data_IF_734553096655
#
_entry.id   IF_734553096655
#
_cell.length_a   1.000
_cell.length_b   1.000
_cell.length_c   1.000
_cell.angle_alpha   90.00
_cell.angle_beta   90.00
_cell.angle_gamma   90.00
#
_symmetry.space_group_name_H-M   'P 1'
#
loop_
_entity.id
_entity.type
_entity.pdbx_description
1 polymer ?
#
# COMPACT_ATOMS: atom_id res chain seq x y z
N UNK A 1 -19.58 25.37 11.13
CA UNK A 1 -19.80 24.52 11.75
C UNK A 1 -18.84 23.56 12.48
N UNK A 2 -18.58 23.66 13.66
CA UNK A 2 -17.19 22.86 14.10
C UNK A 2 -18.28 21.41 14.46
N UNK A 3 -17.63 19.89 14.04
CA UNK A 3 -17.99 19.11 14.95
C UNK A 3 -17.03 18.10 14.81
N UNK A 4 -17.08 17.27 15.86
CA UNK A 4 -16.45 16.12 15.90
C UNK A 4 -16.70 15.15 15.01
N UNK A 5 -15.30 14.31 14.47
CA UNK A 5 -15.88 13.53 13.54
C UNK A 5 -15.34 12.11 13.87
N UNK A 6 -16.42 11.29 14.46
CA UNK A 6 -15.99 9.61 14.57
C UNK A 6 -15.45 8.96 13.62
N UNK A 7 -15.45 9.35 12.34
CA UNK A 7 -14.72 8.91 11.27
C UNK A 7 -13.40 9.16 10.87
N UNK A 8 -13.04 10.09 11.16
CA UNK A 8 -11.86 10.67 11.03
C UNK A 8 -10.83 11.04 12.40
N UNK A 9 -11.68 11.05 13.54
CA UNK A 9 -11.45 10.95 14.88
C UNK A 9 -10.61 12.00 14.98
N UNK A 10 -11.06 13.40 14.46
CA UNK A 10 -10.61 14.53 14.52
C UNK A 10 -11.78 15.75 14.67
N UNK A 11 -11.42 17.30 14.94
CA UNK A 11 -12.70 18.00 14.67
C UNK A 11 -12.54 18.32 13.23
N UNK A 12 -13.99 18.57 13.00
CA UNK A 12 -14.02 18.86 11.51
C UNK A 12 -14.84 20.69 11.26
N UNK A 13 -14.10 21.49 10.81
CA UNK A 13 -15.05 22.71 10.41
C UNK A 13 -15.62 22.99 9.41
N UNK A 14 -16.62 22.89 8.87
CA UNK A 14 -17.26 23.45 7.30
C UNK A 14 -17.51 24.66 7.82
N UNK A 15 -17.03 25.57 6.61
CA UNK A 15 -17.62 26.69 6.09
C UNK A 15 -18.69 26.72 4.60
N UNK A 16 -19.17 27.68 4.65
CA UNK A 16 -20.54 27.67 3.72
C UNK A 16 -19.89 29.05 3.17
N UNK A 17 -20.38 29.01 1.63
CA UNK A 17 -20.06 30.46 1.05
C UNK A 17 -20.03 31.42 1.70
N UNK A 18 -20.87 31.82 2.76
CA UNK A 18 -20.91 33.35 3.23
C UNK A 18 -20.49 32.83 4.72
N UNK A 19 -19.33 32.23 5.09
CA UNK A 19 -18.87 32.22 6.13
C UNK A 19 -18.01 33.49 6.57
N UNK A 20 -17.60 34.10 7.51
CA UNK A 20 -16.43 35.30 7.61
C UNK A 20 -15.90 34.45 8.68
N UNK A 21 -14.60 34.65 8.53
CA UNK A 21 -13.67 33.88 9.19
C UNK A 21 -12.84 35.34 10.66
N UNK A 22 -13.13 35.30 11.86
CA UNK A 22 -12.47 36.65 12.43
C UNK A 22 -11.77 36.05 12.87
N UNK A 23 -10.16 36.82 13.09
CA UNK A 23 -9.21 36.34 13.43
C UNK A 23 -9.40 37.55 14.64
N UNK A 24 -9.21 36.08 16.32
CA UNK A 24 -9.30 36.53 17.21
C UNK A 24 -8.08 36.57 17.71
N UNK A 25 -7.36 37.59 18.53
CA UNK A 25 -6.09 37.70 19.15
C UNK A 25 -6.04 37.01 20.39
N UNK A 26 -6.18 35.59 20.24
CA UNK A 26 -6.09 34.96 21.63
C UNK A 26 -4.78 34.24 22.15
N UNK A 27 -4.33 35.04 23.18
CA UNK A 27 -2.71 34.31 23.52
C UNK A 27 -2.81 33.18 24.06
N UNK A 28 -2.50 32.55 23.44
CA UNK A 28 -2.98 31.05 23.49
C UNK A 28 -1.16 30.78 24.07
N UNK A 29 -1.35 30.56 25.93
CA UNK A 29 -0.16 30.03 26.54
C UNK A 29 0.01 28.43 26.50
N UNK A 30 0.92 27.69 26.52
CA UNK A 30 1.49 26.35 26.11
C UNK A 30 0.88 25.90 24.68
N UNK A 31 1.25 26.07 24.24
CA UNK A 31 1.13 25.44 22.81
C UNK A 31 2.28 24.67 23.31
N UNK A 32 1.45 22.78 22.96
CA UNK A 32 2.54 21.69 22.20
C UNK A 32 3.03 21.66 21.34
N UNK A 33 4.01 22.28 20.78
CA UNK A 33 4.79 22.47 19.41
C UNK A 33 4.54 20.82 19.03
N UNK A 34 3.52 20.62 18.24
CA UNK A 34 3.84 19.24 17.39
C UNK A 34 4.75 20.27 16.35
N UNK A 35 6.06 19.52 16.46
CA UNK A 35 6.60 19.36 15.15
C UNK A 35 6.26 19.07 14.27
N UNK A 36 5.52 20.29 13.49
CA UNK A 36 5.40 19.61 12.21
C UNK A 36 6.74 19.52 11.02
N UNK A 37 7.31 18.50 11.51
CA UNK A 37 8.36 18.02 10.63
C UNK A 37 8.13 18.41 9.17
N UNK A 38 8.56 19.41 8.24
CA UNK A 38 8.55 19.30 6.98
C UNK A 38 8.84 18.16 5.94
N UNK A 39 8.71 16.95 6.69
CA UNK A 39 9.38 15.88 6.01
C UNK A 39 8.09 15.52 5.28
N UNK A 40 8.71 15.25 3.72
CA UNK A 40 7.98 15.00 2.65
C UNK A 40 7.58 13.39 3.40
N UNK A 41 5.91 13.30 2.75
CA UNK A 41 5.21 12.52 3.05
C UNK A 41 6.23 11.04 3.95
N UNK A 42 6.07 10.84 4.92
CA UNK A 42 6.85 9.94 5.65
C UNK A 42 6.58 8.47 4.77
N UNK A 43 7.43 8.27 4.25
CA UNK A 43 8.19 7.10 3.66
C UNK A 43 8.78 6.01 3.74
N UNK A 44 9.05 6.58 5.15
CA UNK A 44 9.81 5.65 6.51
C UNK A 44 9.23 4.88 6.66
N UNK A 45 9.06 3.58 6.68
CA UNK A 45 9.10 1.88 7.63
C UNK A 45 9.44 2.67 8.91
N UNK A 46 8.39 2.35 9.97
CA UNK A 46 9.24 2.42 11.06
C UNK A 46 9.52 1.31 11.63
N UNK A 47 9.93 0.91 11.23
CA UNK A 47 11.26 -0.67 11.60
C UNK A 47 10.41 -1.37 12.91
N UNK A 48 9.21 -0.91 13.17
CA UNK A 48 8.45 -2.12 13.97
C UNK A 48 7.56 -3.04 13.16
N UNK A 49 7.74 -4.03 12.99
CA UNK A 49 7.55 -5.58 12.12
C UNK A 49 6.63 -6.23 12.37
N UNK A 50 5.16 -6.43 12.43
CA UNK A 50 4.95 -7.31 12.88
C UNK A 50 4.77 -8.97 12.46
N UNK A 51 5.30 -9.74 13.17
CA UNK A 51 4.72 -11.27 12.68
C UNK A 51 3.69 -11.29 11.73
N UNK A 52 3.63 -12.31 10.76
CA UNK A 52 2.34 -12.45 10.00
C UNK A 52 1.34 -13.47 11.05
N UNK A 53 2.02 -14.22 11.53
CA UNK A 53 0.83 -14.58 12.62
C UNK A 53 0.10 -14.34 13.55
N UNK A 54 0.46 -13.17 13.63
CA UNK A 54 -0.24 -12.21 14.71
C UNK A 54 -1.53 -11.00 13.76
N UNK A 55 -1.21 -11.41 12.98
CA UNK A 55 -2.15 -10.50 12.23
C UNK A 55 -3.45 -10.82 11.89
N UNK A 56 -4.08 -10.89 13.18
CA UNK A 56 -5.73 -11.38 13.27
C UNK A 56 -6.62 -10.39 13.35
N UNK A 57 -6.44 -9.13 13.10
CA UNK A 57 -7.34 -7.96 12.90
C UNK A 57 -6.89 -7.55 12.07
N UNK A 58 -7.80 -6.20 11.66
CA UNK A 58 -8.21 -5.00 11.20
C UNK A 58 -7.17 -3.76 11.49
N UNK A 59 -6.11 -3.87 10.60
CA UNK A 59 -5.46 -2.30 10.81
C UNK A 59 -4.16 -2.07 9.74
N UNK A 60 -3.09 -1.28 10.10
CA UNK A 60 -2.17 -1.04 9.36
C UNK A 60 -1.12 -1.50 9.55
N UNK A 61 -0.38 -2.61 9.00
CA UNK A 61 0.81 -3.17 9.41
C UNK A 61 2.13 -3.14 8.20
N UNK A 62 3.16 -3.21 8.95
CA UNK A 62 4.02 -3.37 8.20
C UNK A 62 4.82 -4.73 8.85
N UNK A 63 5.17 -5.51 7.30
CA UNK A 63 5.58 -6.78 7.71
C UNK A 63 6.82 -6.83 7.03
N UNK A 64 8.31 -7.56 7.40
CA UNK A 64 9.31 -7.98 6.61
C UNK A 64 9.52 -9.81 5.81
N UNK A 65 9.38 -9.94 4.59
CA UNK A 65 9.38 -11.46 4.56
C UNK A 65 9.73 -11.16 3.32
N UNK A 66 9.84 -12.79 2.50
CA UNK A 66 10.35 -13.05 1.06
C UNK A 66 9.51 -13.54 0.20
N UNK A 67 8.99 -13.29 -1.03
CA UNK A 67 7.93 -14.09 -1.77
C UNK A 67 8.44 -15.60 -2.01
N UNK A 68 8.17 -16.39 -1.56
CA UNK A 68 8.35 -18.13 -1.42
C UNK A 68 7.88 -18.44 -2.91
N UNK A 69 6.97 -18.28 -3.51
CA UNK A 69 5.80 -18.75 -4.92
C UNK A 69 6.42 -17.77 -5.90
N UNK A 70 6.34 -18.31 -7.15
CA UNK A 70 6.11 -18.03 -8.64
C UNK A 70 4.68 -17.04 -8.65
N UNK A 71 4.57 -16.52 -9.79
CA UNK A 71 3.34 -15.36 -10.01
C UNK A 71 2.31 -16.25 -10.70
N UNK A 72 0.98 -16.50 -10.14
CA UNK A 72 0.21 -17.47 -11.45
C UNK A 72 -0.04 -16.86 -11.98
N UNK A 73 -0.45 -14.87 -11.70
CA UNK A 73 -1.33 -15.03 -13.00
C UNK A 73 -1.22 -12.90 -12.33
N UNK A 74 -1.25 -12.39 -13.41
CA UNK A 74 -1.18 -10.77 -13.33
C UNK A 74 -3.02 -10.22 -13.87
N UNK A 75 -3.90 -10.24 -13.05
CA UNK A 75 -5.24 -9.28 -13.01
C UNK A 75 -4.96 -7.79 -13.68
N UNK A 76 -5.63 -7.66 -15.17
CA UNK A 76 -5.79 -6.05 -15.25
C UNK A 76 -7.34 -6.02 -15.48
N UNK A 77 -8.04 -4.81 -14.90
CA UNK A 77 -9.09 -4.23 -14.73
C UNK A 77 -9.04 -2.54 -15.52
N UNK A 78 -10.16 -2.07 -15.64
CA UNK A 78 -10.43 -0.93 -16.53
C UNK A 78 -10.51 -0.31 -15.47
N UNK A 79 -10.23 0.75 -14.60
CA UNK A 79 -10.24 1.68 -13.50
C UNK A 79 -10.44 3.13 -13.67
N UNK A 80 -11.06 3.78 -13.38
CA UNK A 80 -11.54 5.28 -13.19
C UNK A 80 -10.50 5.92 -12.61
N UNK A 81 -9.50 7.28 -13.38
CA UNK A 81 -8.47 7.77 -13.02
C UNK A 81 -8.21 8.70 -11.45
N UNK A 82 -9.74 8.90 -11.29
CA UNK A 82 -10.21 9.42 -10.19
C UNK A 82 -10.18 8.80 -9.07
N UNK A 83 -11.13 7.48 -8.68
CA UNK A 83 -11.31 6.87 -7.48
C UNK A 83 -10.44 5.06 -8.00
N UNK A 84 -9.58 5.28 -8.91
CA UNK A 84 -9.22 3.58 -8.84
C UNK A 84 -10.26 2.12 -8.98
N UNK A 85 -11.61 2.85 -8.53
CA UNK A 85 -12.29 1.89 -8.67
C UNK A 85 -12.62 1.25 -10.28
N UNK A 86 -13.09 0.10 -10.15
CA UNK A 86 -13.47 -0.44 -11.81
C UNK A 86 -14.52 0.53 -11.85
N UNK A 87 -14.70 0.29 -13.25
CA UNK A 87 -15.96 1.50 -14.15
C UNK A 87 -16.94 1.34 -14.06
N UNK A 88 -17.88 0.04 -13.81
CA UNK A 88 -18.60 -0.66 -13.71
C UNK A 88 -19.39 -0.47 -11.93
N UNK A 89 -18.21 -0.13 -11.00
CA UNK A 89 -18.60 0.05 -9.56
C UNK A 89 -18.44 1.67 -9.23
N UNK A 90 -17.64 2.65 -10.32
CA UNK A 90 -17.46 4.12 -10.61
C UNK A 90 -18.92 4.77 -10.22
N UNK A 91 -18.70 5.80 -9.35
CA UNK A 91 -20.14 7.04 -9.24
C UNK A 91 -18.99 8.43 -9.54
N UNK A 92 -18.26 8.50 -10.14
CA UNK A 92 -17.64 9.72 -10.67
C UNK A 92 -18.32 10.14 -11.51
N UNK A 93 -19.18 11.60 -11.22
CA UNK A 93 -19.97 11.94 -12.44
C UNK A 93 -19.44 12.90 -13.84
N UNK A 94 -18.27 12.06 -14.19
CA UNK A 94 -17.45 12.96 -14.84
C UNK A 94 -16.81 11.73 -16.11
N UNK A 95 -17.05 12.13 -17.45
CA UNK A 95 -16.48 10.90 -18.22
C UNK A 95 -14.99 11.30 -18.70
N UNK A 96 -14.22 10.84 -17.77
CA UNK A 96 -12.40 10.38 -17.79
C UNK A 96 -12.08 9.22 -18.51
N UNK A 97 -11.32 9.22 -19.44
CA UNK A 97 -10.91 8.03 -20.06
C UNK A 97 -10.54 6.98 -18.85
N UNK A 98 -10.52 5.90 -19.20
CA UNK A 98 -10.07 4.84 -18.41
C UNK A 98 -9.07 4.24 -18.69
N UNK A 99 -8.22 4.22 -17.87
CA UNK A 99 -6.78 3.53 -17.74
C UNK A 99 -7.28 1.87 -16.87
N UNK A 100 -6.15 1.30 -17.39
CA UNK A 100 -5.74 -0.37 -17.04
C UNK A 100 -5.25 -0.12 -15.84
N UNK A 101 -5.30 -0.64 -14.79
CA UNK A 101 -4.64 -0.91 -13.64
C UNK A 101 -4.31 -2.63 -13.91
N UNK A 102 -3.43 -2.94 -13.16
CA UNK A 102 -2.55 -4.51 -12.49
C UNK A 102 -2.99 -4.95 -12.02
N UNK A 103 -3.83 -5.53 -11.04
CA UNK A 103 -3.27 -6.18 -9.45
C UNK A 103 -2.41 -7.62 -9.48
N UNK A 104 -1.81 -7.54 -8.71
CA UNK A 104 -0.56 -8.49 -8.27
C UNK A 104 -0.94 -9.68 -7.00
N UNK A 105 -1.27 -10.42 -7.18
CA UNK A 105 -1.33 -11.34 -5.54
C UNK A 105 -0.66 -12.58 -5.71
N UNK A 106 0.62 -12.17 -4.44
CA UNK A 106 1.31 -12.78 -3.94
C UNK A 106 1.06 -13.26 -2.50
N UNK A 107 1.69 -14.43 -2.20
CA UNK A 107 2.22 -15.14 -0.88
C UNK A 107 3.70 -14.48 -0.30
N UNK A 108 3.64 -14.02 1.08
CA UNK A 108 5.03 -12.88 1.51
C UNK A 108 5.02 -14.58 2.69
N UNK A 109 6.24 -14.64 2.78
CA UNK A 109 6.71 -15.51 4.00
C UNK A 109 7.92 -15.00 5.21
N UNK A 110 7.49 -14.86 6.49
CA UNK A 110 8.34 -13.66 7.70
C UNK A 110 8.99 -15.17 8.21
N UNK A 111 8.92 -16.97 7.95
CA UNK A 111 9.12 -17.65 8.68
C UNK A 111 8.60 -18.30 10.02
N UNK A 112 7.36 -16.97 10.39
CA UNK A 112 6.62 -17.44 11.37
C UNK A 112 5.08 -17.20 10.85
N UNK A 113 5.24 -16.88 9.97
CA UNK A 113 3.73 -17.22 8.44
C UNK A 113 3.61 -16.89 6.97
N UNK A 114 2.39 -17.43 6.59
CA UNK A 114 2.62 -16.50 5.19
C UNK A 114 1.12 -15.70 5.17
N UNK A 115 1.20 -14.81 4.43
CA UNK A 115 0.17 -13.90 4.52
C UNK A 115 0.01 -13.65 2.82
N UNK A 116 -1.41 -13.47 2.47
CA UNK A 116 -2.03 -13.40 0.78
C UNK A 116 -1.80 -11.88 0.75
N UNK A 117 -0.58 -11.44 -0.22
CA UNK A 117 -0.24 -9.69 -0.57
C UNK A 117 -1.20 -9.36 -1.63
N UNK A 118 -1.48 -8.29 -1.64
CA UNK A 118 -2.42 -7.70 -2.96
C UNK A 118 -1.37 -6.39 -3.58
N UNK A 119 -0.63 -6.33 -4.05
CA UNK A 119 -0.24 -5.02 -5.52
C UNK A 119 -1.00 -4.37 -6.01
N UNK A 120 -1.56 -3.26 -5.72
CA UNK A 120 -2.30 -2.56 -7.16
C UNK A 120 -1.72 -1.37 -7.54
N UNK A 121 -1.90 -1.55 -8.94
CA UNK A 121 -1.50 -0.59 -10.15
C UNK A 121 -0.02 -0.37 -9.62
N UNK A 122 -0.16 1.43 -9.60
CA UNK A 122 1.39 1.81 -9.54
C UNK A 122 2.43 0.91 -8.18
N UNK A 123 2.03 0.09 -7.42
CA UNK A 123 2.87 -0.39 -6.46
C UNK A 123 2.90 -2.04 -6.90
N UNK A 124 2.26 -2.45 -7.96
CA UNK A 124 2.41 -3.94 -8.62
C UNK A 124 3.19 -3.46 -9.36
N UNK A 125 3.27 -2.26 -10.35
CA UNK A 125 3.89 -2.41 -11.60
C UNK A 125 5.53 -1.96 -11.36
N UNK A 126 6.10 -1.19 -9.79
CA UNK A 126 7.22 -0.89 -9.53
C UNK A 126 7.73 -2.67 -9.00
N UNK A 127 6.91 -3.25 -8.35
CA UNK A 127 7.05 -4.65 -7.90
C UNK A 127 7.83 -5.37 -9.15
N UNK A 128 6.79 -5.62 -10.15
CA UNK A 128 7.71 -6.45 -11.71
C UNK A 128 8.59 -5.32 -12.44
N UNK A 129 8.51 -3.99 -12.22
CA UNK A 129 9.24 -3.46 -13.28
C UNK A 129 8.65 -2.84 -14.36
N UNK A 130 7.75 -3.26 -14.82
CA UNK A 130 6.83 -3.25 -15.71
C UNK A 130 5.94 -2.79 -15.66
N UNK A 131 5.23 -1.77 -17.05
CA UNK A 131 3.99 -1.12 -16.92
C UNK A 131 2.85 -1.65 -17.09
N UNK A 132 1.68 -1.71 -16.26
CA UNK A 132 0.58 -1.95 -16.98
C UNK A 132 -0.17 -2.06 -18.34
N UNK A 133 -0.02 -1.16 -19.33
CA UNK A 133 -0.56 -0.93 -20.54
C UNK A 133 0.56 -2.16 -21.63
N UNK A 134 1.29 -2.05 -21.34
CA UNK A 134 2.42 -2.97 -21.92
C UNK A 134 2.19 -4.72 -21.54
N UNK A 135 1.77 -4.97 -20.11
CA UNK A 135 1.28 -6.29 -20.16
C UNK A 135 -0.32 -6.59 -20.51
N UNK A 136 -1.00 -5.60 -20.58
CA UNK A 136 -2.53 -5.50 -21.26
C UNK A 136 -2.68 -6.36 -22.87
N UNK A 137 -1.53 -5.23 -23.38
CA UNK A 137 -1.05 -5.77 -25.17
C UNK A 137 -1.02 -7.43 -25.17
N UNK A 138 -0.09 -7.52 -24.49
CA UNK A 138 0.42 -9.06 -24.31
C UNK A 138 -0.45 -9.92 -23.77
N UNK A 139 -1.56 -9.67 -22.52
CA UNK A 139 -2.72 -10.75 -22.17
C UNK A 139 -3.21 -11.03 -23.36
N UNK A 140 -3.56 -12.22 -23.31
CA UNK A 140 -3.93 -13.14 -23.95
C UNK A 140 -3.50 -13.92 -25.19
N UNK A 141 -2.05 -13.01 -25.59
CA UNK A 141 -1.23 -13.70 -26.58
C UNK A 141 -0.54 -14.58 -26.07
N UNK A 142 0.35 -15.77 -27.13
CA UNK A 142 1.29 -16.81 -26.55
C UNK A 142 2.40 -16.02 -25.93
N UNK A 143 2.84 -15.07 -26.04
CA UNK A 143 3.74 -14.35 -25.45
C UNK A 143 3.60 -13.88 -23.79
N UNK A 144 2.66 -14.03 -23.76
CA UNK A 144 2.15 -13.70 -21.79
C UNK A 144 3.04 -14.88 -21.02
N UNK A 145 2.43 -16.09 -21.31
CA UNK A 145 3.36 -17.11 -20.52
C UNK A 145 4.79 -17.05 -20.67
N UNK A 146 5.87 -16.85 -21.35
CA UNK A 146 6.84 -17.01 -21.38
C UNK A 146 7.20 -15.24 -20.40
N UNK A 147 6.55 -14.08 -20.74
CA UNK A 147 6.61 -13.16 -19.72
C UNK A 147 6.40 -13.55 -18.25
N UNK A 148 5.31 -13.77 -17.96
CA UNK A 148 5.24 -14.24 -17.18
C UNK A 148 6.31 -15.18 -15.82
N UNK A 149 6.47 -16.13 -16.78
CA UNK A 149 7.66 -17.03 -15.94
C UNK A 149 8.79 -16.12 -15.70
N UNK A 150 9.46 -14.65 -16.64
CA UNK A 150 10.51 -14.13 -16.59
C UNK A 150 10.36 -12.61 -15.33
N UNK A 151 8.84 -13.23 -15.47
CA UNK A 151 8.63 -11.79 -13.99
C UNK A 151 8.44 -12.35 -12.84
N UNK A 152 8.03 -13.79 -12.92
CA UNK A 152 7.98 -14.39 -11.80
C UNK A 152 9.15 -15.02 -10.71
N UNK A 153 10.32 -15.48 -12.03
CA UNK A 153 11.94 -15.63 -11.64
C UNK A 153 12.67 -14.54 -11.20
N UNK A 154 12.11 -12.97 -11.90
CA UNK A 154 13.07 -12.12 -10.82
C UNK A 154 12.07 -11.50 -9.66
N UNK A 155 10.78 -11.79 -9.03
CA UNK A 155 10.20 -11.66 -7.64
C UNK A 155 10.21 -12.74 -7.43
N UNK A 156 10.61 -13.76 -6.97
CA UNK A 156 10.87 -15.02 -6.48
C UNK A 156 12.35 -14.85 -5.74
N UNK A 157 12.10 -14.82 -4.08
CA UNK A 157 12.69 -15.30 -3.13
C UNK A 157 13.40 -13.73 -2.99
N UNK A 158 12.69 -12.77 -3.71
CA UNK A 158 13.24 -10.90 -3.13
C UNK A 158 12.42 -10.96 -1.59
N UNK A 159 13.56 -10.27 -1.21
CA UNK A 159 12.94 -10.12 0.13
C UNK A 159 12.48 -8.51 0.29
N UNK A 160 11.26 -7.83 0.80
CA UNK A 160 10.70 -7.40 0.93
C UNK A 160 10.14 -6.67 2.38
N UNK A 161 10.09 -5.59 2.56
CA UNK A 161 9.55 -4.62 3.95
C UNK A 161 8.38 -4.14 2.94
N UNK A 162 7.15 -4.58 3.73
CA UNK A 162 5.65 -3.99 2.58
C UNK A 162 4.78 -3.71 3.91
N UNK A 163 4.40 -2.28 3.63
CA UNK A 163 3.12 -1.90 4.45
C UNK A 163 2.08 -2.06 4.07
N UNK A 164 0.75 -2.49 4.77
CA UNK A 164 -0.22 -2.31 3.73
C UNK A 164 -1.15 -2.45 4.62
N UNK A 165 -2.60 -2.70 4.57
CA UNK A 165 -3.79 -2.61 5.34
C UNK A 165 -4.55 -3.92 5.14
N UNK A 166 -4.71 -4.55 6.71
CA UNK A 166 -5.01 -5.99 6.58
C UNK A 166 -6.56 -5.90 5.86
N UNK A 167 -7.18 -7.05 5.33
CA UNK A 167 -8.38 -7.09 5.16
C UNK A 167 -8.61 -8.58 5.11
N UNK A 168 -9.79 -8.74 5.88
CA UNK A 168 -10.73 -10.00 5.78
C UNK A 168 -10.89 -10.67 4.80
N UNK A 169 -10.86 -11.53 4.26
CA UNK A 169 -11.28 -12.08 3.27
C UNK A 169 -12.40 -13.30 3.81
N UNK A 170 -13.50 -13.35 3.45
CA UNK A 170 -14.82 -14.09 3.63
C UNK A 170 -14.67 -15.19 2.84
N UNK A 171 -13.81 -15.37 2.05
CA UNK A 171 -13.45 -16.54 1.18
C UNK A 171 -12.41 -17.57 1.45
N UNK A 172 -11.65 -17.04 1.66
CA UNK A 172 -10.19 -17.75 2.49
C UNK A 172 -10.49 -18.13 4.43
N UNK A 173 -11.67 -16.94 4.72
CA UNK A 173 -11.57 -16.82 6.20
C UNK A 173 -10.37 -16.48 7.11
N UNK A 174 -9.62 -16.10 6.15
CA UNK A 174 -8.27 -15.32 6.97
C UNK A 174 -7.94 -13.96 6.22
N UNK A 175 -6.93 -12.97 7.09
CA UNK A 175 -6.39 -12.04 6.44
C UNK A 175 -5.59 -11.94 5.14
N UNK A 176 -6.00 -11.34 4.68
CA UNK A 176 -4.91 -10.67 3.13
C UNK A 176 -4.55 -9.23 3.58
N UNK A 177 -3.30 -8.78 3.40
CA UNK A 177 -2.38 -7.33 3.02
C UNK A 177 -2.77 -7.07 2.01
N UNK A 178 -3.11 -5.59 1.78
CA UNK A 178 -3.48 -4.71 0.69
C UNK A 178 -1.86 -3.96 0.95
N UNK A 179 -1.29 -3.92 0.24
CA UNK A 179 -0.03 -3.31 -0.30
C UNK A 179 -0.39 -1.84 -0.72
N UNK A 180 0.20 -0.74 0.17
CA UNK A 180 -0.06 0.74 -0.49
C UNK A 180 1.52 1.10 -0.47
N UNK A 181 2.93 0.73 0.33
CA UNK A 181 4.11 0.79 -0.34
C UNK A 181 4.92 -0.54 0.18
N UNK A 182 6.17 -0.73 -0.27
CA UNK A 182 6.94 -1.72 -0.41
C UNK A 182 8.60 -0.73 -0.95
N UNK A 183 9.25 -1.66 0.26
CA UNK A 183 10.91 -1.15 -0.18
C UNK A 183 11.54 -2.53 -0.26
N UNK A 184 12.37 -3.55 -1.37
CA UNK A 184 13.51 -4.18 -1.65
C UNK A 184 14.54 -4.43 -0.04
N UNK A 185 14.84 -5.27 0.33
CA UNK A 185 15.89 -5.04 1.50
C UNK A 185 17.63 -5.36 0.92
N UNK A 186 18.16 -4.89 1.32
CA UNK A 186 19.78 -4.86 1.09
C UNK A 186 19.95 -5.42 2.28
N UNK A 187 20.82 -6.57 1.84
CA UNK A 187 21.20 -7.46 3.34
C UNK A 187 22.53 -6.47 4.06
N UNK A 188 23.08 -5.83 3.14
CA UNK A 188 24.15 -4.61 3.22
C UNK A 188 23.81 -3.89 4.25
N UNK A 189 22.61 -3.33 4.03
CA UNK A 189 22.05 -1.82 4.98
C UNK A 189 21.26 -2.93 6.09
N UNK A 190 20.68 -4.16 6.53
CA UNK A 190 20.02 -4.72 6.94
C UNK A 190 21.75 -5.07 8.12
N UNK A 191 22.25 -5.54 7.51
CA UNK A 191 23.90 -5.90 8.79
C UNK A 191 24.16 -4.80 9.15
N UNK A 192 24.28 -3.20 8.90
CA UNK A 192 24.96 -2.35 9.60
C UNK A 192 23.50 -2.11 10.53
N UNK A 193 22.47 -1.93 9.96
CA UNK A 193 21.13 -2.02 10.92
C UNK A 193 21.53 -2.50 11.98
N UNK A 194 21.37 -3.89 12.35
CA UNK A 194 21.85 -4.76 13.67
C UNK A 194 22.86 -4.61 13.98
N UNK A 195 24.32 -4.51 13.43
CA UNK A 195 25.50 -3.97 14.10
C UNK A 195 24.81 -2.96 15.19
N UNK A 196 24.44 -1.47 14.92
CA UNK A 196 24.06 -0.80 14.94
C UNK A 196 23.08 -0.77 16.55
N UNK A 197 22.43 -1.60 16.42
CA UNK A 197 21.31 -1.91 17.99
C UNK A 197 22.41 -2.96 19.16
N UNK A 198 23.19 -3.65 18.36
CA UNK A 198 23.84 -4.40 19.09
C UNK A 198 24.71 -3.21 19.72
N UNK A 199 25.36 -2.50 19.03
CA UNK A 199 26.34 -1.86 19.59
C UNK A 199 25.86 -0.21 20.69
N UNK A 200 24.29 -0.53 20.97
CA UNK A 200 23.87 0.54 21.53
C UNK A 200 23.37 -0.23 23.26
#
# INVERSE_FOLDING_TARGET
>A
MLRYSNFSGRNEVSFIKDSDIEFIDLDIKNLKEIEISSKSSPSSFSREYTKINEINSKGVFEIKGYIPKELKNITIYTACPKCYKKIEDCKCSEPTTPEERMILNTLVDDGYGTIRTTFIGDIAEKLIKEKTDVIAKIKGTPDFDPLLKKLSSKILGKDLIIKGKSKFSDFTKMYELVAYNFKEMDPNEEIKELINEIEN
#
